data_IF_202560154901
#
_entry.id   IF_202560154901
#
_cell.length_a   1.000
_cell.length_b   1.000
_cell.length_c   1.000
_cell.angle_alpha   90.00
_cell.angle_beta   90.00
_cell.angle_gamma   90.00
#
_symmetry.space_group_name_H-M   'P 1'
#
loop_
_entity.id
_entity.type
_entity.pdbx_description
1 polymer ?
#
# COMPACT_ATOMS: atom_id res chain seq x y z
N UNK A 1 -32.67 15.92 3.24
CA UNK A 1 -31.55 16.06 3.87
C UNK A 1 -30.49 15.45 3.45
N UNK A 2 -29.18 15.79 3.04
CA UNK A 2 -28.20 14.95 3.10
C UNK A 2 -27.00 15.28 4.08
N UNK A 3 -26.94 14.01 5.22
CA UNK A 3 -25.88 14.50 5.93
C UNK A 3 -24.52 15.39 5.75
N UNK A 4 -23.88 15.49 4.53
CA UNK A 4 -23.17 15.96 4.08
C UNK A 4 -23.50 17.14 4.69
N UNK A 5 -24.41 18.49 3.95
CA UNK A 5 -25.19 19.22 4.79
C UNK A 5 -24.93 20.19 5.85
N UNK A 6 -24.99 18.96 6.88
CA UNK A 6 -25.13 19.18 8.67
C UNK A 6 -23.52 18.92 8.55
N UNK A 7 -22.54 18.60 8.60
CA UNK A 7 -20.81 18.60 8.74
C UNK A 7 -20.56 19.75 9.74
N UNK A 8 -20.33 19.24 10.71
CA UNK A 8 -19.09 20.69 11.53
C UNK A 8 -18.22 21.24 11.08
N UNK A 9 -17.28 21.81 11.02
CA UNK A 9 -16.41 22.41 10.49
C UNK A 9 -14.96 21.47 10.46
N UNK A 10 -14.71 20.40 11.87
CA UNK A 10 -14.00 19.47 11.96
C UNK A 10 -13.96 18.38 11.09
N UNK A 11 -15.49 17.78 10.99
CA UNK A 11 -15.89 16.62 10.36
C UNK A 11 -15.29 17.04 8.62
N UNK A 12 -16.41 18.56 7.90
CA UNK A 12 -15.93 18.74 6.83
C UNK A 12 -14.22 19.01 6.54
N UNK A 13 -13.30 19.43 7.54
CA UNK A 13 -11.93 19.52 7.03
C UNK A 13 -11.10 18.33 7.50
N UNK A 14 -11.45 17.55 8.06
CA UNK A 14 -11.28 16.42 7.70
C UNK A 14 -11.32 15.20 6.57
N UNK A 15 -13.12 15.29 6.08
CA UNK A 15 -13.82 14.64 4.91
C UNK A 15 -12.82 15.23 3.83
N UNK A 16 -12.54 16.69 3.64
CA UNK A 16 -11.63 17.22 2.70
C UNK A 16 -10.38 16.72 2.38
N UNK A 17 -9.79 16.58 3.66
CA UNK A 17 -8.26 16.03 3.93
C UNK A 17 -8.37 14.44 2.67
N UNK A 18 -9.47 13.58 3.39
CA UNK A 18 -9.45 12.35 2.90
C UNK A 18 -9.21 12.24 1.28
N UNK A 19 -10.48 13.02 1.07
CA UNK A 19 -10.83 13.53 -0.67
C UNK A 19 -8.96 13.56 -1.02
N UNK A 20 -8.68 14.87 -0.86
CA UNK A 20 -7.14 15.61 -1.08
C UNK A 20 -6.22 13.91 -1.07
N UNK A 21 -6.35 13.27 -0.39
CA UNK A 21 -5.06 11.98 0.01
C UNK A 21 -5.86 10.95 -1.39
N UNK A 22 -7.11 10.63 -1.15
CA UNK A 22 -7.75 9.96 -2.34
C UNK A 22 -7.21 10.46 -4.00
N UNK A 23 -7.16 11.75 -4.06
CA UNK A 23 -6.63 12.56 -5.37
C UNK A 23 -5.16 12.15 -5.54
N UNK A 24 -4.61 12.68 -4.51
CA UNK A 24 -3.03 12.33 -4.35
C UNK A 24 -2.49 10.81 -4.98
N UNK A 25 -3.38 10.06 -4.24
CA UNK A 25 -3.25 8.58 -4.90
C UNK A 25 -3.62 7.89 -6.06
N UNK A 26 -4.40 8.88 -6.73
CA UNK A 26 -5.25 8.90 -8.08
C UNK A 26 -6.12 7.53 -7.83
N UNK A 27 -6.51 7.71 -6.66
CA UNK A 27 -7.91 6.76 -6.62
C UNK A 27 -9.05 7.18 -7.23
N UNK A 28 -9.69 6.84 -7.53
CA UNK A 28 -11.16 7.23 -8.47
C UNK A 28 -12.30 7.01 -7.32
N UNK A 29 -13.15 7.90 -6.78
CA UNK A 29 -14.23 7.99 -5.88
C UNK A 29 -15.13 8.37 -6.45
N UNK A 30 -16.70 8.43 -5.42
CA UNK A 30 -17.65 8.80 -5.69
C UNK A 30 -18.17 9.16 -4.27
N UNK A 31 -18.28 10.48 -3.95
CA UNK A 31 -19.16 11.01 -3.03
C UNK A 31 -20.56 11.02 -2.84
N UNK A 32 -21.07 9.71 -2.35
CA UNK A 32 -22.68 9.10 -2.28
C UNK A 32 -23.11 9.51 -1.01
N UNK A 33 -23.57 10.96 -0.65
CA UNK A 33 -24.13 11.75 0.89
C UNK A 33 -25.42 10.35 1.04
N UNK A 34 -25.96 9.22 0.14
CA UNK A 34 -26.86 8.51 1.13
C UNK A 34 -25.89 7.15 0.81
N UNK A 35 -24.80 7.06 1.00
CA UNK A 35 -24.71 5.52 2.04
C UNK A 35 -24.89 5.47 3.19
N UNK A 36 -25.77 4.44 3.91
CA UNK A 36 -26.04 4.28 5.39
C UNK A 36 -25.56 2.58 5.35
N UNK A 37 -25.19 2.47 6.81
CA UNK A 37 -23.86 1.78 7.32
C UNK A 37 -25.08 1.07 8.47
N UNK A 38 -25.23 -0.09 8.30
CA UNK A 38 -25.87 -1.20 9.48
C UNK A 38 -25.81 -1.16 10.93
N UNK A 39 -24.65 -0.28 11.12
CA UNK A 39 -23.49 -0.44 12.42
C UNK A 39 -23.48 1.20 12.97
N UNK A 40 -23.55 1.42 13.95
CA UNK A 40 -24.39 2.76 14.51
C UNK A 40 -22.43 3.18 15.32
N UNK A 41 -22.12 2.73 15.17
CA UNK A 41 -20.93 2.95 15.56
C UNK A 41 -19.78 4.07 15.05
N UNK A 42 -20.21 3.86 13.58
CA UNK A 42 -19.71 4.51 12.95
C UNK A 42 -19.54 5.85 12.76
N UNK A 43 -17.93 6.92 12.93
CA UNK A 43 -18.09 8.08 12.97
C UNK A 43 -17.47 9.14 11.99
N UNK A 44 -17.45 9.87 11.38
CA UNK A 44 -17.01 10.77 10.40
C UNK A 44 -17.15 9.83 8.75
N UNK A 45 -15.65 9.26 8.23
CA UNK A 45 -16.14 8.99 7.12
C UNK A 45 -16.45 7.63 7.19
N UNK A 46 -17.24 6.86 6.13
CA UNK A 46 -17.45 5.64 5.58
C UNK A 46 -17.28 5.61 4.18
N UNK A 47 -17.01 4.27 4.17
CA UNK A 47 -17.03 3.95 2.68
C UNK A 47 -17.88 2.32 2.18
N UNK A 48 -17.68 1.88 0.82
CA UNK A 48 -17.65 0.95 0.52
C UNK A 48 -17.13 0.95 -1.20
N UNK A 49 -16.70 -0.39 -1.09
CA UNK A 49 -15.59 -0.84 -2.03
C UNK A 49 -16.80 -1.61 -3.36
N UNK A 50 -16.89 -0.94 -4.77
CA UNK A 50 -17.45 -1.63 -5.61
C UNK A 50 -16.52 -1.83 -6.67
N UNK A 51 -16.80 -3.24 -6.75
CA UNK A 51 -16.13 -4.71 -7.96
C UNK A 51 -16.78 -3.60 -9.33
N UNK A 52 -16.15 -3.38 -10.55
CA UNK A 52 -16.82 -3.12 -11.53
C UNK A 52 -16.67 -4.04 -12.48
N UNK A 53 -16.78 -5.26 -12.15
CA UNK A 53 -16.58 -6.49 -12.62
C UNK A 53 -17.65 -7.18 -13.81
N UNK A 54 -17.56 -7.21 -14.75
CA UNK A 54 -18.88 -8.11 -16.09
C UNK A 54 -19.17 -9.28 -15.51
N UNK A 55 -20.89 -9.18 -15.59
CA UNK A 55 -20.90 -10.52 -14.69
C UNK A 55 -21.45 -10.73 -13.37
N UNK A 56 -20.82 -9.67 -12.45
CA UNK A 56 -21.05 -9.53 -11.05
C UNK A 56 -22.38 -9.42 -10.24
N UNK A 57 -23.19 -8.79 -11.25
CA UNK A 57 -24.70 -8.46 -10.59
C UNK A 57 -24.60 -6.91 -10.46
N UNK A 58 -25.80 -6.86 -10.07
CA UNK A 58 -26.17 -5.36 -9.76
C UNK A 58 -25.88 -4.97 -8.34
N UNK A 59 -25.65 -6.06 -7.19
CA UNK A 59 -25.33 -5.55 -6.22
C UNK A 59 -23.38 -5.74 -6.16
N UNK A 60 -22.70 -4.88 -6.21
CA UNK A 60 -21.42 -4.81 -6.74
C UNK A 60 -20.41 -4.47 -5.68
N UNK A 61 -20.78 -4.23 -4.16
CA UNK A 61 -19.89 -3.66 -3.14
C UNK A 61 -19.43 -5.19 -2.44
N UNK A 62 -18.35 -5.07 -2.79
CA UNK A 62 -17.04 -6.18 -2.18
C UNK A 62 -16.70 -6.22 -0.56
N UNK A 63 -16.84 -4.78 -0.11
CA UNK A 63 -15.98 -4.49 0.95
C UNK A 63 -16.81 -3.26 1.19
N UNK A 64 -16.69 -2.85 2.62
CA UNK A 64 -17.16 -1.72 3.11
C UNK A 64 -16.53 -1.52 4.50
N UNK A 65 -16.44 0.25 4.83
CA UNK A 65 -15.80 0.21 5.97
C UNK A 65 -16.08 1.51 6.94
N UNK A 66 -15.35 1.91 7.62
CA UNK A 66 -15.31 3.29 7.96
C UNK A 66 -14.48 3.84 9.20
N UNK A 67 -14.61 4.52 9.97
CA UNK A 67 -13.80 5.53 10.43
C UNK A 67 -14.69 4.69 12.06
N UNK A 68 -14.49 4.69 13.32
CA UNK A 68 -14.99 4.12 14.35
C UNK A 68 -14.17 4.63 16.12
N UNK A 69 -14.27 6.04 15.73
CA UNK A 69 -13.57 6.39 17.19
C UNK A 69 -13.91 6.34 18.79
N UNK A 70 -15.13 5.66 19.17
CA UNK A 70 -16.05 5.71 19.91
C UNK A 70 -15.57 4.29 20.60
N UNK A 71 -15.86 3.45 20.01
CA UNK A 71 -16.16 1.99 19.90
C UNK A 71 -14.68 1.09 21.31
N UNK A 72 -13.87 1.70 21.19
CA UNK A 72 -13.01 1.01 22.54
C UNK A 72 -13.75 1.80 23.60
N UNK A 73 -13.24 2.67 23.64
CA UNK A 73 -14.03 3.60 25.11
C UNK A 73 -15.15 2.94 25.66
N UNK A 74 -16.02 2.70 24.34
CA UNK A 74 -17.59 1.98 24.60
C UNK A 74 -17.82 0.34 25.49
N UNK A 75 -16.46 -0.18 24.81
CA UNK A 75 -16.17 -1.48 25.43
C UNK A 75 -15.24 -1.06 26.95
N UNK A 76 -15.18 -0.10 27.19
CA UNK A 76 -14.26 -0.27 28.30
C UNK A 76 -12.60 0.45 28.21
N UNK A 77 -11.88 0.20 27.41
CA UNK A 77 -10.73 0.31 26.73
C UNK A 77 -10.46 2.22 26.32
N UNK A 78 -9.25 3.00 26.30
CA UNK A 78 -8.67 3.77 26.26
C UNK A 78 -9.36 4.48 25.50
N UNK A 79 -9.95 6.23 25.13
CA UNK A 79 -9.93 6.68 24.05
C UNK A 79 -8.96 6.58 22.65
N UNK A 80 -9.38 5.58 21.67
CA UNK A 80 -8.48 5.21 20.71
C UNK A 80 -9.34 5.12 19.62
N UNK A 81 -8.54 6.32 18.58
CA UNK A 81 -8.94 6.10 16.95
C UNK A 81 -9.06 4.80 16.27
N UNK A 82 -10.06 5.05 15.40
CA UNK A 82 -10.51 3.59 14.81
C UNK A 82 -10.50 3.66 13.47
N UNK A 83 -10.34 2.75 12.37
CA UNK A 83 -10.44 2.54 11.06
C UNK A 83 -10.64 1.34 10.87
N UNK A 84 -11.43 0.86 10.35
CA UNK A 84 -11.63 -0.73 9.67
C UNK A 84 -12.57 -0.97 8.63
N UNK A 85 -12.40 -1.65 8.21
CA UNK A 85 -13.14 -2.42 6.92
C UNK A 85 -13.68 -4.16 7.04
N UNK A 86 -14.63 -4.20 6.57
CA UNK A 86 -15.39 -5.87 6.02
C UNK A 86 -15.06 -6.07 4.89
N UNK A 87 -14.70 -7.32 4.21
CA UNK A 87 -15.17 -8.04 2.91
C UNK A 87 -15.82 -9.11 2.83
N UNK A 88 -16.44 -8.99 1.92
CA UNK A 88 -17.03 -10.25 1.43
C UNK A 88 -16.41 -11.86 1.11
N UNK A 89 -15.78 -12.71 1.76
CA UNK A 89 -14.74 -13.73 0.79
C UNK A 89 -15.10 -14.49 -0.25
N UNK A 90 -16.67 -15.01 -0.28
CA UNK A 90 -17.21 -15.27 -1.87
C UNK A 90 -17.36 -14.36 -2.79
N UNK A 91 -17.42 -13.08 -1.94
CA UNK A 91 -17.77 -12.18 -2.92
C UNK A 91 -16.50 -11.65 -3.91
N UNK A 92 -15.37 -11.57 -3.12
CA UNK A 92 -13.84 -11.90 -3.59
C UNK A 92 -13.25 -12.24 -4.33
N UNK A 93 -13.87 -13.84 -4.18
CA UNK A 93 -13.49 -15.19 -4.60
C UNK A 93 -14.21 -14.98 -6.22
N UNK A 94 -15.54 -14.61 -5.86
CA UNK A 94 -16.26 -14.55 -6.87
C UNK A 94 -15.57 -13.17 -8.56
N UNK A 95 -15.51 -11.83 -7.87
CA UNK A 95 -14.56 -11.08 -8.35
C UNK A 95 -13.36 -11.92 -9.40
N UNK A 96 -12.87 -12.44 -8.79
CA UNK A 96 -11.36 -13.12 -8.98
C UNK A 96 -11.45 -13.82 -9.91
N UNK A 97 -12.48 -15.01 -10.16
CA UNK A 97 -12.46 -15.99 -10.74
C UNK A 97 -13.46 -14.81 -12.04
N UNK A 98 -13.88 -14.12 -12.20
CA UNK A 98 -14.45 -13.65 -13.04
C UNK A 98 -13.42 -12.92 -14.04
N UNK A 99 -12.69 -12.32 -13.13
CA UNK A 99 -11.28 -11.51 -13.79
C UNK A 99 -10.35 -12.61 -13.89
N UNK A 100 -10.40 -13.94 -13.89
CA UNK A 100 -9.84 -14.78 -14.09
C UNK A 100 -8.01 -14.84 -13.50
N UNK A 101 -8.06 -13.66 -12.35
CA UNK A 101 -6.81 -12.99 -11.80
C UNK A 101 -6.20 -14.48 -11.28
N UNK A 102 -4.86 -13.81 -11.53
CA UNK A 102 -3.81 -14.58 -10.78
C UNK A 102 -3.02 -14.03 -9.71
N UNK A 103 -3.40 -14.63 -8.58
CA UNK A 103 -2.30 -13.81 -6.77
C UNK A 103 -0.86 -14.34 -6.48
N UNK A 104 -0.03 -13.79 -7.18
CA UNK A 104 1.41 -13.84 -6.40
C UNK A 104 1.26 -13.62 -4.77
N UNK A 105 1.77 -14.95 -4.40
CA UNK A 105 2.06 -14.97 -2.90
C UNK A 105 3.49 -14.34 -2.65
N UNK A 106 3.01 -13.44 -1.86
CA UNK A 106 5.22 -12.74 -1.45
C UNK A 106 5.18 -12.45 0.23
N UNK A 107 6.35 -13.04 0.70
CA UNK A 107 6.72 -12.87 1.92
C UNK A 107 7.59 -11.88 2.38
N UNK A 108 8.02 -10.92 1.56
CA UNK A 108 8.48 -9.81 1.72
C UNK A 108 7.92 -8.43 0.81
N UNK A 109 8.21 -7.28 0.81
CA UNK A 109 8.03 -6.12 0.55
C UNK A 109 9.44 -5.87 -0.52
N UNK A 110 8.82 -4.95 -1.69
CA UNK A 110 10.21 -4.84 -2.74
C UNK A 110 10.25 -3.70 -2.00
N UNK A 111 9.51 -2.78 -1.30
CA UNK A 111 10.50 -1.06 -0.61
C UNK A 111 9.68 -0.53 0.04
N UNK A 112 10.78 -0.10 0.95
CA UNK A 112 9.30 1.20 2.26
C UNK A 112 10.49 2.10 2.18
N UNK A 113 9.34 2.79 1.85
CA UNK A 113 9.45 5.15 1.46
C UNK A 113 9.27 5.51 3.07
N UNK A 114 10.46 5.81 3.55
CA UNK A 114 10.55 6.68 4.69
C UNK A 114 10.58 8.16 4.07
N UNK A 115 10.15 9.25 5.14
CA UNK A 115 10.02 10.62 4.79
C UNK A 115 10.89 11.59 6.42
N UNK A 116 11.41 12.20 6.49
CA UNK A 116 12.27 12.93 7.74
C UNK A 116 10.98 13.55 8.37
N UNK A 117 9.94 14.90 7.61
CA UNK A 117 9.45 15.93 7.58
C UNK A 117 7.76 15.41 7.03
N UNK A 118 7.15 16.16 7.70
CA UNK A 118 5.59 15.93 7.32
C UNK A 118 5.21 16.58 5.81
N UNK A 119 6.01 17.20 4.95
CA UNK A 119 5.90 17.66 3.66
C UNK A 119 6.45 15.99 2.71
N UNK A 120 7.80 15.83 3.01
CA UNK A 120 7.64 14.49 2.52
C UNK A 120 7.36 13.42 2.80
N UNK A 121 5.89 13.54 3.61
CA UNK A 121 5.03 12.28 3.74
C UNK A 121 4.08 12.41 2.62
N UNK A 122 3.32 13.61 2.14
CA UNK A 122 2.71 13.41 0.85
C UNK A 122 2.90 13.20 0.06
N UNK A 123 4.39 13.41 0.00
CA UNK A 123 5.20 12.89 -1.22
C UNK A 123 5.38 11.27 -1.35
N UNK A 124 6.00 10.65 -0.30
CA UNK A 124 5.97 9.23 0.21
C UNK A 124 4.77 8.83 0.06
N UNK A 125 3.58 9.11 0.24
CA UNK A 125 1.94 8.61 -0.22
C UNK A 125 1.95 8.58 -1.86
N UNK A 126 2.54 9.98 -2.48
CA UNK A 126 1.71 9.37 -3.76
C UNK A 126 3.14 8.88 -4.57
N UNK A 127 4.32 9.02 -3.89
CA UNK A 127 5.46 8.17 -4.41
C UNK A 127 5.34 6.70 -4.51
N UNK A 128 4.70 5.85 -3.43
CA UNK A 128 3.90 4.99 -2.92
C UNK A 128 3.08 4.50 -4.14
N UNK A 129 2.00 4.97 -4.50
CA UNK A 129 1.12 5.09 -5.63
C UNK A 129 1.85 4.96 -6.30
N UNK A 130 2.77 5.57 -7.03
CA UNK A 130 3.28 5.46 -8.32
C UNK A 130 3.92 4.35 -8.84
N UNK A 131 4.73 3.82 -7.73
CA UNK A 131 5.25 2.34 -7.80
C UNK A 131 4.51 1.49 -7.63
N UNK A 132 3.41 1.47 -7.00
CA UNK A 132 2.49 0.47 -6.63
C UNK A 132 1.64 -0.09 -8.05
N UNK A 133 1.15 1.03 -9.14
CA UNK A 133 0.51 1.41 -10.57
C UNK A 133 1.94 0.61 -11.26
N UNK A 134 3.17 1.05 -11.09
CA UNK A 134 4.62 0.18 -11.45
C UNK A 134 4.36 -0.98 -11.23
N UNK A 135 3.66 -1.98 -10.23
CA UNK A 135 3.66 -3.60 -9.98
C UNK A 135 4.62 -3.58 -8.97
N UNK A 136 5.38 -3.08 -7.84
CA UNK A 136 6.18 -3.08 -6.93
C UNK A 136 5.14 -3.37 -5.91
N UNK A 137 5.67 -4.27 -4.99
CA UNK A 137 5.24 -4.02 -3.40
C UNK A 137 5.51 -2.86 -2.45
N UNK A 138 4.81 -2.06 -2.34
CA UNK A 138 5.29 -1.19 -1.63
C UNK A 138 4.63 -0.16 -0.30
N UNK A 139 5.06 0.13 1.15
CA UNK A 139 5.00 0.46 1.90
C UNK A 139 5.89 1.95 2.35
N UNK A 140 5.24 2.72 3.21
CA UNK A 140 5.27 3.97 3.68
C UNK A 140 4.56 4.04 5.08
N UNK A 141 5.15 4.71 5.98
CA UNK A 141 5.04 5.28 7.43
C UNK A 141 3.59 5.99 7.00
N UNK A 142 2.57 5.58 7.79
CA UNK A 142 1.33 6.69 8.07
C UNK A 142 1.07 7.09 9.60
N UNK A 143 1.42 6.93 10.63
CA UNK A 143 1.61 7.01 11.74
C UNK A 143 2.56 8.32 12.27
N UNK A 144 3.42 8.84 11.67
CA UNK A 144 4.00 10.02 12.00
C UNK A 144 5.61 9.86 13.04
N UNK A 145 6.23 8.03 12.63
CA UNK A 145 6.71 7.28 13.42
C UNK A 145 8.23 8.21 13.04
N UNK A 146 9.20 8.62 14.35
CA UNK A 146 10.16 8.62 14.18
C UNK A 146 11.09 7.85 12.98
N UNK A 147 12.50 8.22 12.12
CA UNK A 147 13.08 7.82 11.35
C UNK A 147 13.76 6.64 12.21
N UNK A 148 14.21 6.41 13.03
CA UNK A 148 14.40 4.94 13.59
C UNK A 148 13.05 4.00 13.72
N UNK A 149 11.76 4.65 13.88
CA UNK A 149 10.76 3.61 14.12
C UNK A 149 10.42 3.65 12.53
N UNK A 150 10.38 3.89 11.48
CA UNK A 150 10.29 3.71 10.65
C UNK A 150 11.35 2.65 9.36
N UNK A 151 12.65 2.16 10.11
CA UNK A 151 13.52 1.64 9.90
C UNK A 151 13.04 0.52 10.43
N UNK A 152 12.62 0.25 12.08
CA UNK A 152 12.44 -0.87 12.49
C UNK A 152 11.04 -1.64 11.57
N UNK A 153 9.98 -0.76 11.06
CA UNK A 153 8.94 -0.95 10.46
C UNK A 153 9.21 -1.72 9.13
N UNK A 154 10.36 -1.03 8.06
CA UNK A 154 10.85 -1.54 7.21
C UNK A 154 11.52 -3.12 7.25
N UNK A 155 12.12 -3.23 8.55
CA UNK A 155 12.80 -4.46 8.98
C UNK A 155 11.97 -5.70 9.17
N UNK A 156 10.70 -5.06 10.07
CA UNK A 156 9.84 -5.99 10.33
C UNK A 156 8.95 -7.03 9.20
N UNK A 157 8.43 -5.70 7.96
CA UNK A 157 8.70 -6.03 6.40
C UNK A 157 9.11 -6.88 5.58
N UNK A 158 10.35 -7.56 5.96
CA UNK A 158 11.29 -7.80 5.20
C UNK A 158 11.35 -7.01 3.85
N UNK A 159 11.38 -5.78 4.10
CA UNK A 159 11.79 -4.93 3.05
C UNK A 159 13.01 -5.21 2.17
N UNK A 160 13.23 -5.01 0.58
CA UNK A 160 14.17 -5.34 0.29
C UNK A 160 15.12 -4.16 -0.14
N UNK A 161 14.80 -3.22 -0.26
CA UNK A 161 14.96 -1.85 -0.66
C UNK A 161 14.05 -0.56 0.28
N UNK A 162 15.23 0.65 1.11
CA UNK A 162 14.90 1.63 1.25
C UNK A 162 14.93 2.68 0.59
N UNK A 163 13.95 3.56 1.00
CA UNK A 163 14.14 4.93 0.12
C UNK A 163 14.06 6.32 1.20
N UNK A 164 14.62 6.53 1.16
CA UNK A 164 14.74 7.38 2.39
C UNK A 164 14.06 9.48 1.33
N UNK A 165 12.95 9.57 1.83
CA UNK A 165 12.68 11.01 1.28
C UNK A 165 13.12 12.52 2.45
N UNK A 166 13.90 13.03 1.41
CA UNK A 166 14.18 14.66 2.28
C UNK A 166 13.90 15.54 1.27
N UNK A 167 13.89 16.64 2.07
CA UNK A 167 13.76 17.84 1.35
C UNK A 167 14.86 18.14 0.24
N UNK A 168 16.09 18.27 0.54
CA UNK A 168 17.31 18.71 -0.05
C UNK A 168 17.63 17.64 -1.25
N UNK A 169 17.71 16.04 -1.02
CA UNK A 169 17.63 15.16 -2.20
C UNK A 169 16.38 15.37 -3.06
N UNK A 170 15.23 15.92 -2.69
CA UNK A 170 13.70 15.90 -3.42
C UNK A 170 14.18 17.22 -4.41
N UNK A 171 14.82 18.20 -4.19
CA UNK A 171 14.67 19.45 -4.45
C UNK A 171 15.72 19.20 -6.03
N UNK A 172 16.75 18.25 -5.57
CA UNK A 172 18.18 18.10 -6.62
C UNK A 172 17.13 16.89 -7.66
N UNK A 173 16.12 16.60 -7.40
CA UNK A 173 15.33 15.94 -8.65
C UNK A 173 16.06 14.03 -8.13
N UNK A 174 16.76 13.91 -6.52
CA UNK A 174 17.37 12.91 -6.36
C UNK A 174 16.73 11.81 -5.25
N UNK A 175 17.26 10.53 -5.03
CA UNK A 175 16.66 9.69 -3.97
C UNK A 175 17.47 8.97 -3.52
N UNK A 176 17.82 8.93 -1.79
CA UNK A 176 18.94 7.72 -1.49
C UNK A 176 17.89 6.56 -1.36
N UNK A 177 18.21 5.41 -2.11
CA UNK A 177 18.22 4.11 -1.98
C UNK A 177 19.52 3.32 -1.21
N UNK A 178 18.87 2.51 -0.31
CA UNK A 178 19.21 1.38 0.47
C UNK A 178 18.99 0.21 0.03
N UNK A 179 19.93 -0.58 -0.07
CA UNK A 179 19.81 -2.09 -0.22
C UNK A 179 19.42 -2.84 1.02
N UNK A 180 18.48 -3.60 1.56
CA UNK A 180 18.50 -3.68 2.88
C UNK A 180 19.54 -4.84 3.23
N UNK A 181 20.07 -5.79 2.54
CA UNK A 181 20.07 -7.02 2.83
C UNK A 181 21.94 -6.74 2.72
N UNK A 182 22.62 -5.89 0.93
CA UNK A 182 23.93 -5.16 1.41
C UNK A 182 24.12 -4.49 2.23
N UNK A 183 23.24 -3.65 2.60
CA UNK A 183 23.72 -2.33 3.41
C UNK A 183 23.90 -1.09 2.41
N UNK A 184 24.59 -1.32 1.37
CA UNK A 184 24.66 -0.23 0.18
C UNK A 184 23.95 0.96 0.01
N UNK A 185 24.33 1.74 -0.14
CA UNK A 185 23.56 3.17 -0.21
C UNK A 185 23.86 3.90 -1.32
N UNK A 186 23.06 4.22 -2.68
CA UNK A 186 23.24 4.75 -3.53
C UNK A 186 22.41 6.42 -3.67
N UNK A 187 22.74 7.24 -4.09
CA UNK A 187 21.84 8.07 -4.98
C UNK A 187 21.41 8.24 -6.08
N UNK A 188 20.34 7.99 -6.63
CA UNK A 188 19.71 8.22 -7.81
C UNK A 188 18.69 9.03 -8.26
N UNK A 189 18.74 9.69 -9.58
CA UNK A 189 17.79 10.27 -10.31
C UNK A 189 16.25 9.94 -9.76
N UNK A 190 15.14 10.65 -8.90
CA UNK A 190 13.74 10.28 -9.40
C UNK A 190 13.22 9.54 -10.18
N UNK A 191 13.67 10.31 -11.12
CA UNK A 191 12.97 9.91 -12.39
C UNK A 191 13.52 8.27 -13.29
N UNK A 192 14.26 7.68 -12.57
CA UNK A 192 15.26 6.55 -12.85
C UNK A 192 14.58 5.38 -11.77
N UNK A 193 14.29 6.04 -10.75
CA UNK A 193 13.74 4.97 -9.60
C UNK A 193 13.31 3.79 -10.09
N UNK A 194 12.09 4.08 -10.31
CA UNK A 194 11.72 2.46 -11.40
C UNK A 194 12.13 1.83 -12.36
N UNK A 195 12.82 2.15 -12.95
CA UNK A 195 14.22 1.08 -14.14
C UNK A 195 14.86 0.89 -12.83
N UNK A 196 15.86 1.22 -12.09
CA UNK A 196 16.72 0.83 -11.34
C UNK A 196 16.10 -0.48 -9.76
N UNK A 197 14.91 0.21 -9.96
CA UNK A 197 13.97 -1.19 -9.14
C UNK A 197 13.67 -2.55 -9.95
N UNK A 198 13.43 -1.93 -10.65
CA UNK A 198 13.17 -3.51 -11.61
C UNK A 198 14.56 -4.15 -12.18
N UNK A 199 15.67 -3.50 -12.25
CA UNK A 199 16.99 -3.95 -12.81
C UNK A 199 17.14 -4.95 -11.31
N UNK A 200 17.71 -4.53 -9.92
CA UNK A 200 17.49 -4.58 -8.91
C UNK A 200 17.46 -5.64 -8.39
N UNK A 201 15.86 -5.79 -8.80
CA UNK A 201 14.92 -7.10 -8.06
C UNK A 201 15.06 -8.42 -9.27
N UNK A 202 14.82 -7.62 -10.60
CA UNK A 202 15.02 -8.69 -11.47
C UNK A 202 16.38 -9.95 -11.39
N UNK A 203 17.49 -9.18 -10.79
CA UNK A 203 19.01 -9.98 -10.74
C UNK A 203 18.43 -10.47 -8.97
N UNK A 204 17.96 -10.39 -8.46
CA UNK A 204 17.93 -11.32 -6.82
C UNK A 204 16.98 -12.05 -7.23
N UNK A 205 15.65 -12.33 -8.45
CA UNK A 205 14.88 -13.40 -8.52
C UNK A 205 15.97 -14.49 -9.05
N UNK A 206 16.99 -14.20 -10.04
CA UNK A 206 17.79 -15.23 -9.99
C UNK A 206 18.65 -15.79 -9.49
N UNK A 207 18.86 -15.42 -8.40
CA UNK A 207 19.67 -16.49 -7.49
C UNK A 207 17.94 -17.70 -6.72
N UNK A 208 18.32 -18.13 -7.81
CA UNK A 208 17.64 -19.71 -7.43
C UNK A 208 18.11 -19.94 -6.27
N UNK A 209 18.03 -20.41 -4.94
CA UNK A 209 18.48 -21.80 -4.37
C UNK A 209 17.96 -22.72 -4.95
N UNK A 210 18.95 -23.72 -5.58
CA UNK A 210 18.19 -25.06 -6.27
C UNK A 210 18.89 -25.58 -4.56
N UNK A 211 18.15 -25.91 -3.74
CA UNK A 211 18.28 -26.80 -2.53
C UNK A 211 17.61 -27.66 -2.90
N UNK A 212 17.27 -28.02 -3.71
CA UNK A 212 16.48 -29.75 -4.50
C UNK A 212 17.49 -30.38 -5.60
N UNK A 213 17.72 -31.84 -4.80
CA UNK A 213 18.57 -32.44 -5.66
C UNK A 213 17.60 -32.78 -7.65
N UNK A 214 18.39 -32.11 -8.19
CA UNK A 214 18.09 -31.88 -9.66
C UNK A 214 18.40 -33.25 -10.32
N UNK A 215 17.27 -34.11 -9.89
CA UNK A 215 16.87 -35.55 -10.60
C UNK A 215 16.70 -35.50 -11.90
N UNK A 216 17.90 -34.05 -13.09
CA UNK A 216 18.25 -34.28 -14.82
C UNK A 216 16.50 -34.52 -15.51
N UNK A 217 16.15 -33.00 -15.19
CA UNK A 217 15.20 -32.52 -16.49
C UNK A 217 14.17 -30.94 -16.18
N UNK A 218 15.72 -30.12 -16.18
CA UNK A 218 15.46 -28.59 -16.15
C UNK A 218 15.22 -28.25 -17.45
N UNK A 219 14.32 -28.29 -18.01
CA UNK A 219 13.60 -27.51 -19.19
C UNK A 219 13.62 -26.07 -19.21
N UNK A 220 14.49 -25.38 -19.19
CA UNK A 220 14.58 -23.68 -18.47
C UNK A 220 16.24 -23.42 -19.41
N UNK A 221 16.19 -22.56 -20.45
CA UNK A 221 17.19 -21.90 -21.05
C UNK A 221 17.92 -21.05 -20.36
N UNK A 222 19.02 -21.42 -19.20
CA UNK A 222 19.42 -20.17 -18.15
C UNK A 222 20.22 -21.11 -16.86
N UNK A 223 19.70 -22.35 -16.64
CA UNK A 223 20.61 -22.75 -15.44
C UNK A 223 21.87 -22.86 -15.74
N UNK A 224 23.04 -22.38 -15.37
CA UNK A 224 24.27 -23.36 -15.38
C UNK A 224 24.66 -23.70 -13.87
N UNK A 225 24.80 -25.19 -13.57
CA UNK A 225 25.04 -25.72 -12.80
C UNK A 225 26.43 -25.90 -13.04
N UNK A 226 26.98 -25.61 -11.63
CA UNK A 226 28.39 -25.54 -11.54
C UNK A 226 28.85 -26.80 -11.56
N UNK A 227 29.45 -27.77 -12.69
CA UNK A 227 29.91 -29.07 -12.74
C UNK A 227 31.15 -29.03 -11.61
N UNK A 228 30.91 -29.96 -10.77
CA UNK A 228 32.00 -30.33 -9.75
C UNK A 228 32.05 -32.10 -9.74
#
# INVERSE_FOLDING_TARGET
PKTIDYLNEESKERFEKVKDYLDIMQIDYEVNPSIVRGLDYYNHTVFEIEAKVKGFGANNVIGAGGRYNGLVKELGGPETPCIGFASGIGRLVMALELEQAKLPIVDSIDLFLMYVNEDEKKYAVYLAQELRMAGFIVETEYTGRSLKGQFKQADRLNSKFLVILNSEDLNNNEVKVKNNKTKEEEIISLDALIYYLDEKLTIDSDDCDCDHDCNGDCGHDGCHCKDE
#
